data_IF_793137089906
#
_entry.id   IF_793137089906
#
_cell.length_a   1.000
_cell.length_b   1.000
_cell.length_c   1.000
_cell.angle_alpha   90.00
_cell.angle_beta   90.00
_cell.angle_gamma   90.00
#
_symmetry.space_group_name_H-M   'P 1'
#
loop_
_entity.id
_entity.type
_entity.pdbx_description
1 polymer ?
#
# COMPACT_ATOMS: atom_id res chain seq x y z
N UNK A 1 12.39 -9.75 6.50
CA UNK A 1 11.22 -8.27 5.41
C UNK A 1 10.62 -9.04 4.16
N UNK A 2 9.10 -8.76 4.33
CA UNK A 2 8.14 -9.30 3.42
C UNK A 2 7.30 -8.08 3.13
N UNK A 3 7.46 -8.33 1.81
CA UNK A 3 6.73 -7.09 0.62
C UNK A 3 5.59 -7.61 -0.11
N UNK A 4 4.70 -7.48 0.09
CA UNK A 4 3.31 -7.67 -0.46
C UNK A 4 2.91 -6.68 -1.82
N UNK A 5 2.48 -7.10 -2.69
CA UNK A 5 2.21 -6.38 -4.14
C UNK A 5 1.05 -5.31 -3.43
N UNK A 6 0.16 -5.84 -2.43
CA UNK A 6 -1.41 -4.97 -2.05
C UNK A 6 -1.17 -4.90 -0.77
N UNK A 7 -2.09 -4.06 -0.28
CA UNK A 7 -2.30 -4.09 1.01
C UNK A 7 -3.48 -4.84 1.71
N UNK A 8 -4.04 -6.04 1.25
CA UNK A 8 -5.04 -6.84 1.47
C UNK A 8 -4.41 -8.29 1.05
N UNK A 9 -3.20 -8.39 0.87
CA UNK A 9 -2.66 -9.31 0.57
C UNK A 9 -1.63 -9.15 1.40
N UNK A 10 -0.70 -8.27 2.51
CA UNK A 10 -0.35 -7.61 3.09
C UNK A 10 -0.66 -8.46 4.46
N UNK A 11 -2.09 -7.62 4.77
CA UNK A 11 -3.52 -8.14 5.76
C UNK A 11 -3.74 -9.44 5.93
N UNK A 12 -3.70 -10.34 4.92
CA UNK A 12 -4.30 -11.76 5.07
C UNK A 12 -2.74 -12.43 5.28
N UNK A 13 -1.31 -12.11 5.11
CA UNK A 13 -0.46 -12.63 5.05
C UNK A 13 0.11 -12.85 6.57
N UNK A 14 -0.59 -11.34 7.23
CA UNK A 14 -0.43 -11.04 8.44
C UNK A 14 -1.33 -11.83 9.35
N UNK A 15 -2.74 -11.86 9.16
CA UNK A 15 -3.55 -12.81 9.84
C UNK A 15 -3.03 -14.42 9.43
N UNK A 16 -2.41 -14.76 8.65
CA UNK A 16 -2.02 -16.81 8.45
C UNK A 16 -0.82 -16.36 9.48
N UNK A 17 -0.12 -15.93 9.46
CA UNK A 17 1.45 -15.52 9.95
C UNK A 17 0.81 -15.61 11.91
N UNK A 18 -0.09 -15.29 12.40
CA UNK A 18 -0.58 -15.04 13.51
C UNK A 18 -0.93 -16.14 14.21
N UNK A 19 -1.73 -16.83 13.16
CA UNK A 19 -2.34 -18.40 13.41
C UNK A 19 -1.15 -18.96 13.74
N UNK A 20 0.29 -19.25 13.54
CA UNK A 20 1.57 -19.83 13.41
C UNK A 20 2.00 -19.11 14.88
N UNK A 21 1.65 -18.09 15.46
CA UNK A 21 2.57 -17.44 16.59
C UNK A 21 3.38 -16.65 16.31
N UNK A 22 3.53 -15.89 15.30
CA UNK A 22 4.93 -15.19 14.11
C UNK A 22 3.83 -13.69 14.10
N UNK A 23 4.33 -12.51 14.67
CA UNK A 23 3.63 -11.18 14.60
C UNK A 23 4.73 -10.32 14.24
N UNK A 24 4.59 -9.26 13.26
CA UNK A 24 5.29 -8.01 12.50
C UNK A 24 4.93 -6.68 13.92
N UNK A 25 6.10 -6.17 13.90
CA UNK A 25 7.28 -6.13 13.37
C UNK A 25 8.02 -7.01 14.15
N UNK A 26 7.80 -8.14 15.28
CA UNK A 26 8.57 -9.02 16.25
C UNK A 26 9.34 -10.01 15.73
N UNK A 27 8.54 -10.44 14.99
CA UNK A 27 9.35 -11.49 14.27
C UNK A 27 9.49 -11.70 12.17
N UNK A 28 8.61 -10.51 11.96
CA UNK A 28 9.30 -10.03 10.98
C UNK A 28 8.90 -8.83 10.56
N UNK A 29 9.16 -8.13 9.41
CA UNK A 29 8.78 -6.72 8.90
C UNK A 29 7.97 -6.98 7.71
N UNK A 30 6.84 -6.40 7.95
CA UNK A 30 5.78 -6.52 6.90
C UNK A 30 5.55 -5.29 6.16
N UNK A 31 5.52 -5.24 4.46
CA UNK A 31 5.03 -3.84 4.51
C UNK A 31 3.90 -4.81 2.90
N UNK A 32 3.12 -3.32 2.70
CA UNK A 32 2.18 -3.36 1.65
C UNK A 32 2.10 -2.77 0.56
N UNK A 33 1.32 -2.45 -0.59
CA UNK A 33 1.32 -1.34 -1.14
C UNK A 33 -0.11 -0.60 -1.65
N UNK A 34 0.15 0.75 -1.95
CA UNK A 34 -1.04 1.36 -2.15
C UNK A 34 -2.09 1.75 -1.34
N UNK A 35 -1.57 1.64 -0.15
CA UNK A 35 -1.91 2.95 1.06
C UNK A 35 -3.53 2.84 1.16
N UNK A 36 -4.08 1.81 0.82
CA UNK A 36 -5.67 1.60 0.85
C UNK A 36 -6.44 1.90 2.09
N UNK A 37 -7.71 1.89 2.34
CA UNK A 37 -8.32 1.77 3.89
C UNK A 37 -7.69 1.04 4.57
N UNK A 38 -7.86 -0.46 3.78
CA UNK A 38 -7.19 -1.39 4.71
C UNK A 38 -5.85 -1.56 5.20
N UNK A 39 -4.57 -0.83 4.96
CA UNK A 39 -3.77 -0.55 5.67
C UNK A 39 -4.04 -0.21 7.22
N UNK A 40 -5.32 1.07 7.24
CA UNK A 40 -5.34 1.81 8.39
C UNK A 40 -5.81 1.08 9.50
N UNK A 41 -6.81 0.57 8.98
CA UNK A 41 -8.21 -0.40 9.55
C UNK A 41 -8.25 -1.29 10.04
N UNK A 42 -7.09 -2.08 9.40
CA UNK A 42 -6.08 -3.40 10.31
C UNK A 42 -5.33 -2.97 11.46
N UNK A 43 -5.83 -4.58 12.68
CA UNK A 43 -5.08 -4.22 13.33
C UNK A 43 -3.93 -4.70 13.69
N UNK A 44 -2.82 -5.13 14.00
CA UNK A 44 -1.90 -3.62 14.05
C UNK A 44 -2.44 -2.63 12.33
N UNK A 45 -2.13 -1.79 12.61
CA UNK A 45 -1.81 -0.66 10.93
C UNK A 45 -0.88 -1.35 9.82
N UNK A 46 -0.94 -1.62 8.94
CA UNK A 46 -0.32 -2.01 8.09
C UNK A 46 1.23 -0.85 6.99
N UNK A 47 2.15 -1.13 7.79
CA UNK A 47 2.97 -0.47 7.01
C UNK A 47 2.85 -0.12 5.11
N UNK A 48 3.12 0.70 4.52
CA UNK A 48 2.57 0.55 3.21
C UNK A 48 2.92 1.53 2.34
N UNK A 49 3.29 1.18 0.99
CA UNK A 49 3.51 2.77 0.02
C UNK A 49 2.25 2.80 -0.44
N UNK A 50 1.55 4.35 0.16
CA UNK A 50 0.54 5.24 0.09
C UNK A 50 0.72 5.72 -1.36
N UNK A 51 0.14 5.49 -2.44
CA UNK A 51 -1.02 6.46 -3.52
C UNK A 51 -1.61 7.64 -3.11
N UNK A 52 -1.49 8.36 -4.14
CA UNK A 52 -2.89 9.60 -4.21
C UNK A 52 -3.33 8.92 -5.56
N UNK A 53 -4.24 8.08 -4.78
CA UNK A 53 -5.31 7.85 -5.58
C UNK A 53 -5.93 8.59 -6.30
N UNK A 54 -6.56 9.73 -5.74
CA UNK A 54 -7.25 10.85 -6.35
C UNK A 54 -6.26 11.63 -7.62
N UNK A 55 -5.08 12.19 -7.36
CA UNK A 55 -4.42 12.14 -8.09
C UNK A 55 -4.11 11.32 -9.65
N UNK A 56 -3.65 9.63 -9.18
CA UNK A 56 -3.62 8.86 -10.00
C UNK A 56 -5.09 9.16 -11.68
N UNK A 57 -6.31 8.87 -10.67
CA UNK A 57 -7.29 9.24 -11.33
C UNK A 57 -7.52 10.48 -12.45
N UNK A 58 -7.25 11.60 -11.46
CA UNK A 58 -7.05 12.99 -12.48
C UNK A 58 -6.60 12.62 -13.82
N UNK A 59 -4.78 12.37 -13.57
CA UNK A 59 -3.73 12.11 -14.63
C UNK A 59 -4.17 11.02 -15.32
N UNK A 60 -5.35 10.36 -15.46
CA UNK A 60 -6.00 8.84 -16.60
C UNK A 60 -7.05 9.89 -16.80
N UNK A 61 -7.80 10.22 -16.12
CA UNK A 61 -8.47 11.32 -17.16
C UNK A 61 -8.25 12.42 -18.34
N UNK A 62 -7.16 13.19 -17.93
CA UNK A 62 -5.81 13.78 -18.92
C UNK A 62 -5.73 12.99 -20.18
N UNK A 63 -4.61 12.21 -19.64
CA UNK A 63 -4.55 11.40 -20.72
C UNK A 63 -5.90 10.80 -21.49
N UNK A 64 -6.85 10.05 -21.33
CA UNK A 64 -7.90 9.56 -21.68
C UNK A 64 -8.23 10.93 -22.95
N UNK A 65 -8.28 11.86 -22.00
CA UNK A 65 -9.16 13.33 -23.06
C UNK A 65 -8.21 13.93 -23.66
N UNK A 66 -7.00 13.79 -23.97
CA UNK A 66 -6.37 14.34 -25.06
C UNK A 66 -5.13 15.46 -24.33
N UNK A 67 -5.45 15.45 -22.87
CA UNK A 67 -5.11 16.68 -22.73
C UNK A 67 -3.20 17.28 -21.81
N UNK A 68 -2.95 15.73 -22.26
CA UNK A 68 -1.87 15.92 -21.98
C UNK A 68 -0.64 15.27 -23.12
N UNK A 69 -0.07 16.17 -23.43
CA UNK A 69 1.49 15.25 -24.34
C UNK A 69 2.17 14.31 -24.03
N UNK A 70 2.38 14.46 -22.71
CA UNK A 70 2.98 13.29 -21.70
C UNK A 70 2.83 11.91 -21.65
N UNK A 71 3.57 10.54 -21.77
CA UNK A 71 2.74 9.39 -21.80
C UNK A 71 2.86 8.75 -20.72
N UNK A 72 3.35 9.34 -19.49
CA UNK A 72 3.16 9.07 -17.73
C UNK A 72 3.42 10.31 -17.17
N UNK A 73 2.74 10.37 -16.60
CA UNK A 73 2.69 11.37 -15.38
C UNK A 73 2.50 10.54 -13.97
N UNK A 74 3.89 11.09 -13.16
CA UNK A 74 4.20 10.88 -11.88
C UNK A 74 3.18 11.04 -11.05
N UNK A 75 2.56 9.48 -10.07
CA UNK A 75 1.72 10.70 -9.14
C UNK A 75 2.40 10.32 -7.71
N UNK A 76 1.89 11.53 -6.93
CA UNK A 76 3.04 11.06 -5.42
C UNK A 76 2.49 10.27 -4.89
N UNK A 77 3.47 9.71 -4.04
CA UNK A 77 3.60 8.25 -3.20
C UNK A 77 3.93 8.83 -2.01
N UNK A 78 3.90 8.40 -0.79
CA UNK A 78 4.28 8.16 0.81
C UNK A 78 4.94 7.21 1.41
N UNK A 79 5.50 6.79 1.62
CA UNK A 79 5.79 5.26 2.62
C UNK A 79 5.39 5.71 3.78
N UNK A 80 4.42 4.82 4.68
CA UNK A 80 4.08 4.64 5.73
C UNK A 80 4.30 3.62 6.25
N UNK A 81 5.43 3.85 7.78
CA UNK A 81 5.88 2.68 8.22
C UNK A 81 4.80 1.76 9.43
N UNK A 82 3.72 2.86 9.60
CA UNK A 82 2.99 2.53 10.56
C UNK A 82 3.35 1.25 11.68
N UNK A 83 2.40 0.06 12.06
CA UNK A 83 3.10 -0.79 13.09
C UNK A 83 3.22 -1.92 12.52
N UNK A 84 3.87 -2.45 11.68
CA UNK A 84 4.12 -3.44 11.07
C UNK A 84 5.75 -3.63 10.31
N UNK A 85 6.20 -2.39 10.63
CA UNK A 85 7.73 -2.25 10.01
C UNK A 85 8.31 -1.38 11.23
#
# INVERSE_FOLDING_TARGET
FVFCGADSMAGYFYDLMKEHGLTAPQDYILMGFGGFELSEVHTPKLATVALDQAAIGRNAVELALGGSMENSIAAPYAVKFNETF
#
